data_IF_040465234801
#
_entry.id   IF_040465234801
#
_cell.length_a   1.000
_cell.length_b   1.000
_cell.length_c   1.000
_cell.angle_alpha   90.00
_cell.angle_beta   90.00
_cell.angle_gamma   90.00
#
_symmetry.space_group_name_H-M   'P 1'
#
loop_
_entity.id
_entity.type
_entity.pdbx_description
1 polymer ?
#
# COMPACT_ATOMS: atom_id res chain seq x y z
N UNK A 1 5.81 -8.02 -43.91
CA UNK A 1 5.89 -8.84 -42.57
C UNK A 1 4.29 -8.73 -42.10
N UNK A 2 3.43 -9.97 -41.74
CA UNK A 2 2.10 -9.89 -41.05
C UNK A 2 2.41 -10.55 -40.08
N UNK A 3 1.71 -9.25 -38.54
CA UNK A 3 1.45 -9.99 -37.67
C UNK A 3 0.05 -10.06 -36.97
N UNK A 4 0.01 -11.18 -36.51
CA UNK A 4 -1.64 -11.70 -36.05
C UNK A 4 -1.46 -12.10 -34.69
N UNK A 5 -1.94 -11.34 -33.88
CA UNK A 5 -2.62 -11.99 -32.28
C UNK A 5 -3.75 -12.61 -32.42
N UNK A 6 -3.84 -13.75 -31.82
CA UNK A 6 -5.24 -14.49 -30.74
C UNK A 6 -5.55 -14.51 -29.62
N UNK A 7 -6.25 -13.25 -29.25
CA UNK A 7 -6.37 -13.08 -27.40
C UNK A 7 -6.89 -14.21 -27.26
N UNK A 8 -7.21 -15.75 -27.59
CA UNK A 8 -8.19 -16.82 -26.90
C UNK A 8 -7.00 -17.71 -26.76
N UNK A 9 -6.04 -17.79 -27.46
CA UNK A 9 -4.69 -18.62 -27.13
C UNK A 9 -3.69 -18.17 -26.78
N UNK A 10 -3.58 -16.63 -26.81
CA UNK A 10 -2.30 -16.19 -26.50
C UNK A 10 -1.06 -15.82 -27.22
N UNK A 11 -1.33 -16.40 -28.74
CA UNK A 11 -0.29 -16.56 -29.74
C UNK A 11 -0.33 -15.29 -30.36
N UNK A 12 0.80 -15.65 -30.86
CA UNK A 12 1.24 -13.96 -31.66
C UNK A 12 2.00 -14.89 -33.07
N UNK A 13 1.56 -14.85 -33.95
CA UNK A 13 1.68 -15.42 -35.39
C UNK A 13 2.22 -14.12 -36.08
N UNK A 14 3.28 -14.59 -36.83
CA UNK A 14 4.30 -13.52 -37.58
C UNK A 14 4.70 -14.38 -38.82
N UNK A 15 4.51 -13.43 -39.80
CA UNK A 15 4.94 -14.30 -41.12
C UNK A 15 5.76 -13.16 -41.95
N UNK A 16 7.13 -13.91 -42.73
CA UNK A 16 7.80 -13.10 -42.88
C UNK A 16 7.91 -12.99 -44.45
N UNK A 17 7.90 -12.02 -45.40
CA UNK A 17 8.00 -12.52 -46.58
C UNK A 17 9.11 -11.95 -47.56
N UNK A 18 9.78 -12.95 -47.92
CA UNK A 18 11.12 -12.58 -48.47
C UNK A 18 11.51 -13.20 -49.69
N UNK A 19 11.94 -12.79 -50.78
CA UNK A 19 12.80 -13.13 -52.47
C UNK A 19 12.93 -14.17 -52.13
N UNK A 20 13.76 -15.25 -51.24
CA UNK A 20 14.11 -16.33 -50.89
C UNK A 20 13.88 -16.90 -49.97
N UNK A 21 13.73 -18.26 -50.12
CA UNK A 21 13.12 -19.44 -48.78
C UNK A 21 13.91 -19.34 -47.81
N UNK A 22 15.26 -19.00 -48.38
CA UNK A 22 16.51 -19.12 -46.99
C UNK A 22 16.38 -18.02 -46.42
N UNK A 23 16.24 -16.65 -47.16
CA UNK A 23 16.21 -15.72 -46.47
C UNK A 23 15.16 -15.30 -45.64
N UNK A 24 13.92 -15.38 -46.02
CA UNK A 24 12.51 -15.57 -45.41
C UNK A 24 12.71 -16.34 -43.82
N UNK A 25 13.48 -17.11 -43.62
CA UNK A 25 13.95 -18.04 -42.56
C UNK A 25 15.01 -17.40 -41.61
N UNK A 26 16.09 -16.87 -42.04
CA UNK A 26 16.94 -15.72 -41.67
C UNK A 26 16.41 -14.86 -40.91
N UNK A 27 15.54 -14.10 -41.49
CA UNK A 27 14.67 -13.01 -41.09
C UNK A 27 13.95 -13.41 -40.22
N UNK A 28 13.33 -14.39 -40.23
CA UNK A 28 12.68 -14.73 -38.85
C UNK A 28 13.34 -15.23 -37.70
N UNK A 29 14.36 -16.03 -37.95
CA UNK A 29 15.08 -15.83 -36.33
C UNK A 29 15.54 -14.56 -36.21
N UNK A 30 16.28 -13.74 -36.78
CA UNK A 30 16.25 -13.13 -36.53
C UNK A 30 15.76 -11.64 -35.89
N UNK A 31 14.37 -11.43 -36.46
CA UNK A 31 13.26 -10.73 -35.58
C UNK A 31 12.25 -11.67 -33.87
N UNK A 32 12.87 -12.74 -33.97
CA UNK A 32 12.58 -13.81 -33.07
C UNK A 32 13.49 -13.44 -31.79
N UNK A 33 14.83 -13.39 -32.33
CA UNK A 33 15.80 -13.09 -31.26
C UNK A 33 15.72 -11.71 -30.86
N UNK A 34 15.51 -10.51 -32.12
CA UNK A 34 15.48 -9.43 -31.15
C UNK A 34 14.14 -9.15 -30.28
N UNK A 35 13.02 -9.59 -30.93
CA UNK A 35 11.88 -9.77 -29.63
C UNK A 35 12.12 -9.98 -28.24
N UNK A 36 12.80 -11.71 -28.26
CA UNK A 36 13.36 -11.63 -26.97
C UNK A 36 14.46 -11.01 -26.64
N UNK A 37 15.80 -10.22 -27.23
CA UNK A 37 16.10 -9.42 -26.66
C UNK A 37 15.20 -8.63 -25.78
N UNK A 38 14.43 -7.76 -26.84
CA UNK A 38 13.22 -6.83 -26.23
C UNK A 38 12.42 -7.38 -25.21
N UNK A 39 11.59 -7.95 -25.07
CA UNK A 39 11.09 -8.54 -23.95
C UNK A 39 11.89 -9.17 -22.91
N UNK A 40 12.65 -9.05 -22.58
CA UNK A 40 14.48 -9.40 -21.82
C UNK A 40 14.21 -8.29 -21.23
N UNK A 41 15.22 -6.95 -22.11
CA UNK A 41 14.98 -5.71 -21.84
C UNK A 41 13.94 -4.92 -20.87
N UNK A 42 12.61 -5.53 -21.54
CA UNK A 42 11.54 -4.64 -20.89
C UNK A 42 11.31 -5.53 -19.38
N UNK A 43 11.23 -6.51 -19.56
CA UNK A 43 11.34 -7.23 -18.09
C UNK A 43 12.18 -6.97 -16.91
N UNK A 44 13.66 -7.25 -17.43
CA UNK A 44 14.23 -6.32 -16.49
C UNK A 44 14.16 -5.03 -15.72
N UNK A 45 13.51 -3.97 -16.69
CA UNK A 45 13.36 -2.80 -16.29
C UNK A 45 12.19 -2.47 -14.97
N UNK A 46 11.21 -3.51 -15.83
CA UNK A 46 9.91 -3.75 -14.90
C UNK A 46 10.47 -4.12 -13.60
N UNK A 47 11.50 -5.36 -13.10
CA UNK A 47 11.72 -5.63 -12.05
C UNK A 47 12.51 -4.79 -11.36
N UNK A 48 13.63 -4.12 -12.52
CA UNK A 48 14.67 -2.82 -11.56
C UNK A 48 13.42 -1.78 -10.87
N UNK A 49 12.28 -1.48 -11.68
CA UNK A 49 11.19 -0.39 -11.48
C UNK A 49 10.64 -0.87 -10.07
N UNK A 50 10.08 -2.05 -10.15
CA UNK A 50 9.16 -2.92 -9.05
C UNK A 50 9.96 -2.60 -7.63
N UNK A 51 11.44 -3.14 -7.66
CA UNK A 51 12.50 -3.39 -6.94
C UNK A 51 12.50 -2.14 -6.39
N UNK A 52 12.79 -0.95 -6.64
CA UNK A 52 13.10 0.48 -6.47
C UNK A 52 11.94 1.15 -5.68
N UNK A 53 10.96 0.93 -6.39
CA UNK A 53 9.35 1.35 -5.80
C UNK A 53 9.36 0.67 -4.16
N UNK A 54 9.60 -0.49 -4.26
CA UNK A 54 9.27 -1.17 -3.08
C UNK A 54 10.45 -1.10 -2.10
N UNK A 55 11.07 -0.85 -2.04
CA UNK A 55 12.61 -0.13 -1.39
C UNK A 55 12.52 1.18 -0.95
N UNK A 56 11.76 2.20 -1.73
CA UNK A 56 11.42 3.44 -1.27
C UNK A 56 10.09 3.77 -0.67
N UNK A 57 9.01 2.52 -0.98
CA UNK A 57 8.12 2.31 0.08
C UNK A 57 8.37 2.10 1.53
N UNK A 58 9.35 1.10 1.52
CA UNK A 58 10.00 0.40 2.76
C UNK A 58 11.01 1.53 3.23
N UNK A 59 11.47 2.46 2.74
CA UNK A 59 12.20 3.57 3.66
C UNK A 59 11.57 4.58 3.98
N UNK A 60 10.35 4.95 3.11
CA UNK A 60 9.31 6.07 3.52
C UNK A 60 8.48 5.36 5.05
N UNK A 61 8.36 4.30 4.53
CA UNK A 61 7.60 3.80 6.05
C UNK A 61 8.34 3.83 7.38
N UNK A 62 9.75 3.19 7.23
CA UNK A 62 10.61 3.16 8.09
C UNK A 62 10.85 4.41 8.71
N UNK A 63 11.12 5.93 7.99
CA UNK A 63 11.14 7.02 8.62
C UNK A 63 10.28 7.85 9.07
N UNK A 64 8.55 7.23 8.23
CA UNK A 64 7.48 7.72 8.93
C UNK A 64 7.22 6.60 10.71
N UNK A 65 7.65 5.43 10.99
CA UNK A 65 7.87 4.90 12.16
C UNK A 65 8.45 5.66 13.21
N UNK A 66 9.88 5.94 12.64
CA UNK A 66 10.55 6.95 13.28
C UNK A 66 10.40 7.92 14.37
N UNK A 67 10.14 8.68 13.22
CA UNK A 67 9.19 10.00 13.47
C UNK A 67 7.82 9.71 14.52
N UNK A 68 7.47 8.90 14.05
CA UNK A 68 6.31 8.77 14.84
C UNK A 68 6.76 8.18 16.49
N UNK A 69 7.50 7.35 16.75
CA UNK A 69 8.34 6.83 17.71
C UNK A 69 8.91 8.31 18.67
N UNK A 70 9.70 9.18 18.17
CA UNK A 70 10.12 10.93 18.25
C UNK A 70 8.91 11.35 19.15
N UNK A 71 7.69 11.26 18.75
CA UNK A 71 6.89 12.51 18.34
C UNK A 71 6.04 11.59 19.80
N UNK A 72 6.18 10.31 19.98
CA UNK A 72 5.63 10.02 21.73
C UNK A 72 6.40 10.49 22.78
N UNK A 73 7.75 10.51 22.42
CA UNK A 73 9.29 10.69 23.02
C UNK A 73 9.12 11.94 23.49
N UNK A 74 8.87 13.09 22.48
CA UNK A 74 8.52 14.33 22.81
C UNK A 74 7.59 14.69 23.68
N UNK A 75 6.56 13.89 23.31
CA UNK A 75 5.12 14.65 24.36
C UNK A 75 5.61 13.87 25.84
N UNK A 76 6.43 12.67 26.00
CA UNK A 76 6.55 12.49 27.08
C UNK A 76 7.71 13.22 28.00
N UNK A 77 8.56 14.05 26.90
CA UNK A 77 9.70 14.81 27.40
C UNK A 77 9.13 16.13 28.16
N UNK A 78 8.00 16.70 27.06
CA UNK A 78 7.24 17.67 26.88
C UNK A 78 6.23 18.09 28.69
N UNK A 79 5.20 16.73 28.31
CA UNK A 79 4.49 16.73 30.25
C UNK A 79 4.73 16.35 31.29
N UNK A 80 6.35 15.75 30.78
CA UNK A 80 7.07 15.27 31.77
C UNK A 80 6.12 13.82 32.67
N UNK A 81 5.20 13.34 31.69
CA UNK A 81 4.01 12.44 32.03
C UNK A 81 4.80 11.39 33.06
N UNK A 82 5.64 10.68 33.48
CA UNK A 82 6.28 9.57 33.66
C UNK A 82 6.39 10.74 35.49
N UNK A 83 7.05 11.28 35.94
CA UNK A 83 7.23 12.25 36.89
C UNK A 83 5.67 12.65 37.38
N UNK A 84 4.93 12.91 36.27
CA UNK A 84 3.67 13.58 37.32
C UNK A 84 2.74 12.58 37.40
N UNK A 85 2.34 11.02 36.52
CA UNK A 85 1.56 10.36 36.97
C UNK A 85 2.09 9.47 38.17
N UNK A 86 3.54 9.44 38.30
CA UNK A 86 3.98 8.75 39.64
C UNK A 86 3.76 9.79 41.07
N UNK A 87 3.86 11.52 40.83
CA UNK A 87 3.45 12.33 41.92
C UNK A 87 2.13 12.14 41.75
N UNK A 88 1.09 12.22 41.00
CA UNK A 88 -0.21 12.08 41.28
C UNK A 88 -1.04 10.29 42.57
N UNK A 89 0.04 9.97 41.62
CA UNK A 89 -0.38 8.42 42.94
C UNK A 89 0.50 8.69 44.27
N UNK A 90 1.83 9.31 44.41
CA UNK A 90 2.07 9.74 45.20
C UNK A 90 1.43 10.42 46.73
N UNK A 91 0.76 11.65 45.70
CA UNK A 91 -0.35 12.74 46.59
C UNK A 91 -1.71 12.09 46.63
N UNK A 92 -1.70 11.55 46.11
CA UNK A 92 -3.81 10.05 46.01
C UNK A 92 -2.92 9.33 47.74
N UNK A 93 -2.11 8.74 47.36
CA UNK A 93 -1.91 7.83 48.34
C UNK A 93 -1.76 8.64 49.75
N UNK A 94 -0.85 9.82 50.04
CA UNK A 94 -1.07 10.49 50.82
C UNK A 94 -2.22 10.85 51.47
N UNK A 95 -2.96 11.50 50.36
CA UNK A 95 -4.59 11.98 51.13
C UNK A 95 -5.00 10.98 51.39
N UNK A 96 -5.10 9.55 50.80
CA UNK A 96 -5.77 8.66 51.28
C UNK A 96 -5.17 8.12 53.04
N UNK A 97 -4.20 8.14 53.33
CA UNK A 97 -3.91 7.79 54.78
C UNK A 97 -4.05 8.99 55.52
N UNK A 98 -4.10 10.63 55.07
CA UNK A 98 -4.78 11.58 56.28
C UNK A 98 -6.34 10.91 56.45
N UNK A 99 -6.61 10.69 55.29
CA UNK A 99 -8.55 10.33 55.64
C UNK A 99 -8.41 9.44 56.22
N UNK A 100 -7.78 8.52 56.29
CA UNK A 100 -7.78 7.46 57.50
C UNK A 100 -7.58 7.73 59.07
N UNK A 101 -6.56 8.64 59.36
CA UNK A 101 -6.50 9.89 60.12
C UNK A 101 -7.45 10.63 60.44
N UNK A 102 -8.08 11.25 59.60
CA UNK A 102 -9.21 12.02 59.73
C UNK A 102 -10.63 11.27 60.36
N UNK A 103 -10.77 10.14 59.68
CA UNK A 103 -11.87 9.26 60.19
C UNK A 103 -11.78 8.55 61.45
N UNK A 104 -10.22 7.88 61.86
CA UNK A 104 -10.06 7.26 63.14
C UNK A 104 -10.44 8.86 64.63
N UNK A 105 -10.06 10.23 64.33
CA UNK A 105 -10.41 11.43 64.75
C UNK A 105 -11.68 11.86 65.00
N UNK A 106 -12.72 11.61 63.83
CA UNK A 106 -13.60 12.13 64.11
C UNK A 106 -14.43 10.63 64.80
N UNK A 107 -14.19 9.84 64.49
CA UNK A 107 -14.59 8.56 65.47
C UNK A 107 -14.67 8.78 66.55
N UNK A 108 -13.23 9.02 67.18
CA UNK A 108 -13.09 9.40 68.90
C UNK A 108 -13.52 10.86 69.27
N UNK A 109 -14.31 11.78 68.69
CA UNK A 109 -14.70 12.88 69.26
C UNK A 109 -15.79 12.81 69.22
N UNK A 110 -16.96 11.62 68.49
CA UNK A 110 -17.81 11.49 68.77
C UNK A 110 -17.99 10.62 69.72
N UNK A 111 -17.26 10.01 69.83
CA UNK A 111 -17.30 8.54 71.25
C UNK A 111 -16.86 9.82 72.42
N UNK A 112 -16.21 10.85 72.63
CA UNK A 112 -16.25 11.87 73.80
C UNK A 112 -17.41 12.70 73.80
N UNK A 113 -17.92 13.04 72.96
CA UNK A 113 -19.36 13.43 72.59
C UNK A 113 -20.46 12.90 73.03
N UNK A 114 -20.47 11.55 73.00
CA UNK A 114 -21.89 10.63 73.59
C UNK A 114 -21.68 10.71 74.90
N UNK A 115 -20.41 10.89 75.81
CA UNK A 115 -20.68 11.02 77.07
C UNK A 115 -21.38 12.19 78.10
N UNK A 116 -22.53 11.90 78.74
CA UNK A 116 -23.05 12.86 79.48
C UNK A 116 -22.44 14.50 79.95
N UNK A 117 -20.74 13.92 80.45
CA UNK A 117 -20.44 15.25 80.77
C UNK A 117 -18.93 14.77 79.94
N UNK A 118 -18.98 15.79 78.75
CA UNK A 118 -17.74 15.87 78.28
C UNK A 118 -16.96 16.51 78.78
N UNK A 119 -15.46 15.79 78.49
CA UNK A 119 -14.20 16.74 78.91
C UNK A 119 -13.88 17.35 77.58
N UNK A 120 -13.86 18.61 77.96
CA UNK A 120 -13.23 19.81 77.26
C UNK A 120 -11.70 19.76 76.57
N UNK A 121 -11.09 19.96 77.68
CA UNK A 121 -9.37 19.69 77.73
C UNK A 121 -9.27 18.58 77.17
N UNK A 122 -9.90 17.07 77.28
CA UNK A 122 -9.65 16.23 75.92
C UNK A 122 -9.73 16.47 74.97
N UNK A 123 -10.80 17.17 74.57
CA UNK A 123 -11.83 17.23 73.17
C UNK A 123 -11.17 18.41 72.62
N UNK A 124 -10.78 19.16 72.86
CA UNK A 124 -9.88 20.54 72.15
C UNK A 124 -8.47 20.13 70.93
N UNK A 125 -7.74 19.01 71.85
CA UNK A 125 -6.31 19.10 70.86
C UNK A 125 -6.76 17.90 69.60
N UNK A 126 -8.31 17.01 69.59
CA UNK A 126 -8.93 16.55 69.22
C UNK A 126 -9.29 16.96 67.66
N UNK A 127 -10.33 17.83 67.98
CA UNK A 127 -11.06 19.72 66.94
C UNK A 127 -9.97 19.86 66.46
N UNK A 128 -8.94 20.38 67.16
CA UNK A 128 -7.63 20.91 66.56
C UNK A 128 -7.18 20.38 64.99
N UNK A 129 -6.96 18.79 65.31
CA UNK A 129 -6.59 17.92 64.94
C UNK A 129 -7.34 17.88 63.38
N UNK A 130 -8.26 17.04 64.03
CA UNK A 130 -9.40 17.33 62.55
C UNK A 130 -9.13 18.28 61.99
N UNK A 131 -9.30 20.05 62.41
CA UNK A 131 -9.42 20.58 61.40
C UNK A 131 -8.04 20.65 60.70
N UNK A 132 -6.61 20.85 61.39
CA UNK A 132 -5.20 20.58 60.86
C UNK A 132 -5.20 19.38 59.84
N UNK A 133 -5.71 18.53 59.90
CA UNK A 133 -6.13 16.74 58.86
C UNK A 133 -7.00 17.55 57.81
N UNK A 134 -7.94 18.31 57.69
CA UNK A 134 -9.11 18.93 57.15
C UNK A 134 -8.03 19.75 55.78
N UNK A 135 -7.00 20.54 56.60
CA UNK A 135 -6.99 21.74 56.12
C UNK A 135 -6.14 20.92 54.92
N UNK A 136 -4.81 20.10 55.72
CA UNK A 136 -3.64 19.68 54.68
C UNK A 136 -4.46 18.54 53.74
N UNK A 137 -5.63 17.97 53.81
CA UNK A 137 -6.24 17.34 52.63
C UNK A 137 -6.43 18.20 51.44
N UNK A 138 -7.42 19.68 52.04
CA UNK A 138 -7.76 20.18 51.15
C UNK A 138 -6.92 21.01 50.32
N UNK A 139 -5.37 21.05 50.79
CA UNK A 139 -4.26 21.91 50.26
C UNK A 139 -4.10 20.47 49.08
N UNK A 140 -3.64 19.03 49.58
CA UNK A 140 -2.98 18.15 48.82
C UNK A 140 -4.47 18.07 47.35
N UNK A 141 -5.68 18.22 47.47
CA UNK A 141 -6.36 18.88 46.88
C UNK A 141 -6.39 19.21 45.56
N UNK A 142 -6.08 20.35 46.46
CA UNK A 142 -5.69 21.85 45.89
C UNK A 142 -4.66 21.75 45.00
N UNK A 143 -3.71 21.09 44.78
CA UNK A 143 -2.42 20.76 44.71
C UNK A 143 -2.41 19.37 42.85
N UNK A 144 -3.98 18.90 43.54
CA UNK A 144 -4.26 17.97 42.25
C UNK A 144 -5.19 18.76 41.08
N UNK A 145 -5.99 19.59 41.77
CA UNK A 145 -6.84 20.34 40.98
C UNK A 145 -6.52 21.86 40.16
N UNK A 146 -5.64 22.53 41.18
CA UNK A 146 -4.98 23.94 41.15
C UNK A 146 -4.14 23.34 39.37
N UNK A 147 -4.42 24.02 38.68
CA UNK A 147 -3.54 23.91 37.40
C UNK A 147 -3.26 25.05 37.43
N UNK A 148 -1.73 24.99 37.62
CA UNK A 148 -0.44 25.30 37.85
C UNK A 148 -0.12 25.87 36.58
N UNK A 149 -0.70 27.23 36.64
CA UNK A 149 0.40 28.34 35.24
C UNK A 149 0.50 27.74 33.81
N UNK A 150 0.24 26.50 33.10
CA UNK A 150 1.09 26.25 32.24
C UNK A 150 0.47 24.37 32.02
N UNK A 151 0.38 23.48 32.58
CA UNK A 151 -0.40 22.58 32.86
C UNK A 151 -1.37 21.80 32.10
N UNK A 152 -1.38 21.84 30.61
CA UNK A 152 -2.26 21.50 30.01
C UNK A 152 -3.15 19.87 30.76
N UNK A 153 -4.45 20.56 30.52
CA UNK A 153 -5.81 19.67 31.20
C UNK A 153 -4.83 18.01 31.38
N UNK A 154 -4.90 17.16 32.44
CA UNK A 154 -4.01 15.47 32.49
C UNK A 154 -5.20 14.81 31.26
N UNK A 155 -6.56 15.26 31.34
CA UNK A 155 -7.49 14.86 30.21
C UNK A 155 -6.51 15.22 28.59
N UNK A 156 -6.54 16.06 28.39
CA UNK A 156 -5.72 16.27 27.46
C UNK A 156 -4.40 15.78 27.12
N UNK A 157 -3.60 15.46 28.00
CA UNK A 157 -1.98 15.39 27.77
C UNK A 157 -2.60 13.14 27.14
N UNK A 158 -3.33 13.02 28.17
CA UNK A 158 -3.77 11.63 28.05
C UNK A 158 -4.20 11.10 26.54
N UNK A 159 -5.14 12.27 26.16
CA UNK A 159 -5.46 12.08 24.75
C UNK A 159 -4.22 11.77 23.69
N UNK A 160 -3.77 12.97 23.76
CA UNK A 160 -2.37 13.32 22.85
C UNK A 160 -1.85 12.73 22.85
N UNK A 161 -1.31 11.74 24.08
CA UNK A 161 -0.56 10.25 24.20
C UNK A 161 -0.93 8.81 23.44
N UNK A 162 -2.06 9.15 24.21
CA UNK A 162 -3.40 7.87 23.24
C UNK A 162 -2.93 7.84 21.81
N UNK A 163 -2.93 9.02 21.41
CA UNK A 163 -3.61 9.17 19.67
C UNK A 163 -1.80 8.78 18.66
N UNK A 164 -1.25 9.40 19.75
CA UNK A 164 0.45 9.18 19.33
C UNK A 164 0.75 7.58 19.18
N UNK A 165 0.53 7.07 20.28
CA UNK A 165 0.93 5.81 20.55
C UNK A 165 -0.05 5.02 19.51
N UNK A 166 -1.31 5.10 18.84
CA UNK A 166 -1.80 4.60 18.46
C UNK A 166 -1.51 5.01 16.69
N UNK A 167 -0.90 5.78 16.42
CA UNK A 167 -0.28 5.96 15.31
C UNK A 167 1.14 5.27 15.29
N UNK A 168 1.78 5.14 16.04
CA UNK A 168 3.10 4.23 15.71
C UNK A 168 2.60 2.97 16.02
N UNK A 169 1.50 2.25 16.18
CA UNK A 169 0.94 1.01 15.96
C UNK A 169 0.26 1.01 14.37
N UNK A 170 0.15 1.63 13.97
CA UNK A 170 -0.44 1.84 12.42
C UNK A 170 1.00 1.93 11.47
N UNK A 171 1.69 2.79 11.98
CA UNK A 171 3.23 3.03 11.52
C UNK A 171 4.08 1.39 11.25
N UNK A 172 3.72 0.97 12.42
CA UNK A 172 4.34 -0.36 13.04
C UNK A 172 3.69 -1.63 11.67
N UNK A 173 2.62 -1.67 11.78
CA UNK A 173 2.08 -2.26 10.55
C UNK A 173 2.27 -1.85 9.07
N UNK A 174 2.31 -0.59 8.69
CA UNK A 174 2.52 -0.49 7.50
C UNK A 174 3.91 -0.87 6.84
N UNK A 175 4.98 -0.53 7.88
CA UNK A 175 6.22 -0.68 7.83
C UNK A 175 6.24 -2.27 7.78
N UNK A 176 5.75 -3.43 8.25
CA UNK A 176 5.48 -4.83 7.88
C UNK A 176 4.98 -4.73 7.00
N UNK A 177 4.15 -4.11 6.38
CA UNK A 177 3.33 -4.93 4.97
C UNK A 177 4.63 -4.52 3.76
N UNK A 178 5.29 -2.91 3.74
CA UNK A 178 6.28 -2.63 3.21
C UNK A 178 7.46 -3.25 3.25
N UNK A 179 7.48 -4.10 4.41
CA UNK A 179 8.98 -5.00 3.74
C UNK A 179 8.13 -6.41 3.78
N UNK A 180 6.67 -6.98 3.74
CA UNK A 180 6.60 -8.20 2.68
C UNK A 180 6.61 -7.93 1.47
N UNK A 181 5.53 -6.45 0.74
CA UNK A 181 6.26 -5.83 -0.41
C UNK A 181 7.64 -6.12 -1.25
N UNK A 182 8.06 -5.44 -0.60
CA UNK A 182 9.98 -5.87 -1.00
C UNK A 182 10.52 -6.89 -0.91
N UNK A 183 10.03 -7.98 -0.16
CA UNK A 183 10.27 -9.39 -0.08
C UNK A 183 9.55 -9.86 -1.51
N UNK A 184 8.87 -9.39 -1.33
CA UNK A 184 8.09 -10.19 -2.26
C UNK A 184 8.59 -9.92 -3.92
N UNK A 185 8.81 -8.53 -4.55
CA UNK A 185 9.73 -7.70 -5.21
C UNK A 185 11.15 -8.85 -5.43
N UNK A 186 11.92 -9.19 -4.29
CA UNK A 186 12.48 -9.75 -4.22
C UNK A 186 12.76 -11.07 -4.56
N UNK A 187 11.91 -11.23 -4.71
CA UNK A 187 11.72 -13.06 -5.15
C UNK A 187 10.86 -12.62 -6.41
N UNK A 188 10.32 -11.57 -6.85
CA UNK A 188 10.24 -11.74 -8.37
C UNK A 188 10.74 -11.11 -9.32
N UNK A 189 12.05 -10.82 -8.66
CA UNK A 189 13.39 -9.99 -9.51
C UNK A 189 14.46 -11.60 -9.64
N UNK A 190 14.34 -12.31 -8.85
CA UNK A 190 15.14 -13.31 -8.78
C UNK A 190 14.65 -14.42 -9.45
N UNK A 191 13.26 -13.93 -9.98
CA UNK A 191 12.21 -15.22 -10.64
C UNK A 191 12.61 -15.39 -11.98
N UNK A 192 13.31 -16.95 -12.39
CA UNK A 192 13.39 -16.99 -13.59
C UNK A 192 12.15 -17.10 -14.70
N UNK A 193 11.68 -16.33 -15.33
CA UNK A 193 10.74 -16.97 -16.67
C UNK A 193 11.39 -16.43 -17.53
N UNK A 194 11.02 -17.43 -18.90
CA UNK A 194 11.40 -17.52 -19.91
C UNK A 194 9.85 -17.17 -20.59
N UNK A 195 10.31 -15.66 -21.13
CA UNK A 195 9.16 -14.93 -21.76
C UNK A 195 8.44 -15.22 -22.98
N UNK A 196 9.23 -15.68 -23.46
CA UNK A 196 8.61 -15.98 -24.89
C UNK A 196 9.12 -17.11 -25.48
N UNK A 197 8.25 -18.19 -25.69
CA UNK A 197 8.40 -19.66 -26.40
C UNK A 197 7.93 -19.75 -27.21
N UNK A 198 8.81 -20.25 -27.98
CA UNK A 198 8.75 -20.30 -29.51
C UNK A 198 8.20 -21.93 -29.74
N UNK A 199 6.69 -21.88 -30.22
CA UNK A 199 5.99 -23.00 -30.46
C UNK A 199 6.10 -23.50 -31.67
N UNK A 200 6.84 -22.88 -32.92
CA UNK A 200 7.17 -23.16 -33.86
C UNK A 200 8.39 -22.82 -34.44
N UNK A 201 9.41 -23.18 -34.76
CA UNK A 201 10.31 -23.10 -35.16
C UNK A 201 9.87 -22.91 -36.85
N UNK A 202 10.84 -21.51 -37.54
CA UNK A 202 10.95 -21.27 -39.04
C UNK A 202 11.31 -21.96 -39.36
N UNK A 203 10.35 -22.71 -40.61
CA UNK A 203 10.90 -23.33 -41.63
C UNK A 203 10.77 -22.87 -43.11
N UNK A 204 11.74 -23.17 -44.09
CA UNK A 204 11.66 -22.76 -45.12
C UNK A 204 10.55 -23.03 -46.06
N UNK A 205 9.66 -21.87 -46.96
CA UNK A 205 8.43 -22.78 -47.97
C UNK A 205 8.74 -23.58 -48.62
N UNK A 206 8.47 -24.71 -48.74
CA UNK A 206 8.40 -25.73 -50.11
C UNK A 206 7.86 -25.22 -51.33
N UNK A 207 6.81 -24.41 -51.61
CA UNK A 207 6.38 -23.65 -52.51
C UNK A 207 6.25 -22.04 -52.26
N UNK A 208 6.42 -21.26 -53.42
CA UNK A 208 6.14 -19.78 -53.70
C UNK A 208 4.85 -19.65 -53.00
N UNK A 209 4.50 -19.11 -51.69
CA UNK A 209 3.20 -18.79 -51.43
C UNK A 209 2.93 -17.11 -52.20
N UNK A 210 3.39 -16.84 -53.21
CA UNK A 210 2.94 -15.70 -54.44
C UNK A 210 4.22 -15.99 -55.56
N UNK A 211 3.52 -15.56 -56.56
CA UNK A 211 2.54 -15.74 -56.98
C UNK A 211 1.79 -16.63 -57.44
N UNK A 212 0.48 -16.96 -57.24
CA UNK A 212 -0.23 -17.85 -57.41
C UNK A 212 -0.42 -18.11 -58.68
N UNK A 213 0.61 -19.07 -59.05
CA UNK A 213 0.38 -18.96 -61.26
C UNK A 213 -0.74 -19.78 -61.77
N UNK A 214 -1.11 -20.36 -61.25
CA UNK A 214 -2.49 -21.17 -61.69
C UNK A 214 -3.65 -19.89 -61.24
N UNK A 215 -4.28 -20.24 -60.06
CA UNK A 215 -5.03 -18.49 -59.83
C UNK A 215 -5.23 -17.77 -60.22
N UNK A 216 -4.25 -17.24 -60.74
CA UNK A 216 -3.96 -16.03 -61.48
C UNK A 216 -4.28 -16.04 -63.19
N UNK A 217 -3.61 -16.98 -63.92
CA UNK A 217 -3.58 -17.37 -65.11
C UNK A 217 -5.48 -17.90 -65.41
N UNK A 218 -6.39 -18.99 -63.89
CA UNK A 218 -7.62 -18.87 -64.10
C UNK A 218 -8.24 -17.41 -64.25
N UNK A 219 -8.31 -16.62 -63.47
CA UNK A 219 -8.65 -15.22 -63.41
C UNK A 219 -8.45 -14.86 -64.45
N UNK A 220 -6.98 -14.67 -64.90
CA UNK A 220 -6.97 -13.83 -66.75
C UNK A 220 -7.59 -14.27 -67.63
N UNK A 221 -7.63 -16.08 -67.57
CA UNK A 221 -8.65 -16.89 -68.87
C UNK A 221 -9.76 -16.50 -68.53
N UNK A 222 -10.65 -15.97 -67.59
CA UNK A 222 -12.04 -15.72 -66.84
C UNK A 222 -12.59 -14.00 -67.88
N UNK A 223 -10.99 -13.83 -67.40
CA UNK A 223 -10.84 -12.10 -68.00
C UNK A 223 -11.37 -11.93 -69.26
N UNK A 224 -10.16 -12.62 -69.86
CA UNK A 224 -10.20 -12.64 -71.46
C UNK A 224 -11.86 -13.30 -72.27
N UNK A 225 -11.96 -14.46 -71.33
CA UNK A 225 -13.10 -14.55 -71.96
C UNK A 225 -14.82 -14.08 -72.07
N UNK A 226 -14.25 -12.87 -70.85
CA UNK A 226 -15.78 -11.76 -70.49
C UNK A 226 -15.10 -10.93 -71.64
N UNK A 227 -14.28 -10.44 -71.53
CA UNK A 227 -13.90 -9.67 -72.96
C UNK A 227 -14.16 -10.12 -74.57
N UNK A 228 -13.86 -11.48 -75.10
CA UNK A 228 -14.23 -11.82 -75.77
C UNK A 228 -15.42 -12.22 -76.20
N UNK A 229 -16.33 -12.72 -75.49
CA UNK A 229 -17.89 -12.32 -74.89
C UNK A 229 -18.54 -11.40 -75.35
N UNK A 230 -17.95 -10.24 -74.88
CA UNK A 230 -18.63 -8.95 -74.77
C UNK A 230 -18.07 -8.10 -76.07
N UNK A 231 -16.80 -8.63 -76.73
CA UNK A 231 -16.77 -7.81 -78.21
C UNK A 231 -17.42 -8.80 -79.18
N UNK A 232 -17.91 -10.09 -78.73
CA UNK A 232 -18.72 -10.84 -79.80
C UNK A 232 -20.04 -10.82 -79.99
N UNK A 233 -20.60 -10.04 -78.87
CA UNK A 233 -22.15 -9.51 -78.87
C UNK A 233 -22.10 -9.03 -79.33
N UNK A 234 -21.15 -7.39 -79.19
CA UNK A 234 -20.91 -6.35 -79.87
C UNK A 234 -20.96 -6.17 -81.02
N UNK A 235 -20.59 -7.15 -81.81
CA UNK A 235 -20.29 -7.82 -83.39
C UNK A 235 -21.58 -8.42 -84.04
N UNK A 236 -21.83 -8.74 -82.85
CA UNK A 236 -23.03 -9.75 -83.54
C UNK A 236 -24.49 -8.55 -83.57
N UNK A 237 -24.49 -7.54 -82.40
CA UNK A 237 -25.08 -6.86 -82.66
C UNK A 237 -25.36 -6.03 -83.61
N UNK A 238 -24.39 -5.32 -84.15
CA UNK A 238 -23.79 -4.51 -84.91
C UNK A 238 -24.22 -5.36 -86.46
N UNK A 239 -23.64 -6.49 -86.58
CA UNK A 239 -23.84 -7.02 -88.00
C UNK A 239 -25.68 -7.35 -88.06
N UNK A 240 -26.65 -8.10 -86.59
CA UNK A 240 -27.43 -7.72 -86.80
C UNK A 240 -28.89 -6.57 -88.07
N UNK A 241 -27.68 -5.28 -87.49
CA UNK A 241 -27.99 -3.98 -87.97
C UNK A 241 -28.42 -3.46 -89.35
N UNK A 242 -26.99 -4.30 -89.14
CA UNK A 242 -26.66 -3.22 -91.28
C UNK A 242 -27.22 -4.82 -92.28
N UNK A 243 -27.74 -6.02 -91.51
CA UNK A 243 -28.40 -6.73 -92.25
C UNK A 243 -29.60 -6.92 -92.29
N UNK A 244 -30.28 -5.64 -91.87
CA UNK A 244 -31.74 -5.66 -91.61
C UNK A 244 -31.69 -4.05 -92.74
#
# INVERSE_FOLDING_TARGET
>A
MHISYDPSEGLIRMEVLASDPAKAVDFSKALISYAEEQVDQLTLRLRADQMSGARESYEAAETAMLAAQRRVVDLQEKYKVLSSEVEVQLITAQITQLETQLTTDRISLQQMESNPTPNRARMDPVIRRIAALESEIASLRGKLTDQGGGAQSLAVVQSEMLVAQADVQTRQLLLAQSLQAMEAARIEANRQTRYLSVSVNPTPPDEAAYPRAFENTVVALLIFGGIYLMISMTVAVLREQVSA
#
